data_IF_965899094312
#
_entry.id   IF_965899094312
#
_cell.length_a   1.000
_cell.length_b   1.000
_cell.length_c   1.000
_cell.angle_alpha   90.00
_cell.angle_beta   90.00
_cell.angle_gamma   90.00
#
_symmetry.space_group_name_H-M   'P 1'
#
loop_
_entity.id
_entity.type
_entity.pdbx_description
1 polymer ?
#
# COMPACT_ATOMS: atom_id res chain seq x y z
N UNK A 1 7.15 3.66 11.40
CA UNK A 1 7.41 4.24 10.35
C UNK A 1 8.62 4.07 9.88
N UNK A 2 8.52 4.14 8.33
CA UNK A 2 9.87 3.51 7.48
C UNK A 2 10.52 5.57 6.89
N UNK A 3 11.70 5.00 7.68
CA UNK A 3 12.85 6.46 7.49
C UNK A 3 13.41 5.37 5.84
N UNK A 4 13.39 7.00 5.11
CA UNK A 4 14.29 6.58 3.55
C UNK A 4 15.02 7.67 3.74
N UNK A 5 16.45 7.60 3.11
CA UNK A 5 17.08 9.08 3.42
C UNK A 5 16.66 9.87 2.11
N UNK A 6 16.84 10.98 2.19
CA UNK A 6 16.06 12.46 1.02
C UNK A 6 16.58 12.07 -0.17
N UNK A 7 15.56 12.17 -1.37
CA UNK A 7 15.72 11.52 -2.20
C UNK A 7 15.60 10.02 -2.62
N UNK A 8 15.49 9.26 -1.54
CA UNK A 8 15.37 8.01 -1.95
C UNK A 8 14.34 7.04 -2.27
N UNK A 9 14.01 6.17 -3.12
CA UNK A 9 13.21 5.64 -3.60
C UNK A 9 13.08 4.67 -2.54
N UNK A 10 11.82 4.20 -2.19
CA UNK A 10 11.38 3.24 -1.42
C UNK A 10 9.53 2.19 -2.07
N UNK A 11 10.30 1.32 -1.88
CA UNK A 11 9.00 0.07 -2.29
C UNK A 11 8.43 -0.48 -1.20
N UNK A 12 7.03 -0.61 -1.40
CA UNK A 12 6.57 -1.38 -0.26
C UNK A 12 5.48 -2.29 -1.33
N UNK A 13 5.39 -3.41 -0.49
CA UNK A 13 4.49 -4.43 -0.81
C UNK A 13 3.14 -4.91 -0.01
N UNK A 14 2.20 -4.89 -0.80
CA UNK A 14 1.03 -4.84 0.06
C UNK A 14 0.44 -6.44 -0.59
N UNK A 15 0.61 -7.15 0.68
CA UNK A 15 0.31 -8.73 0.96
C UNK A 15 -1.39 -8.73 1.58
N UNK A 16 -1.84 -9.25 0.57
CA UNK A 16 -3.27 -9.96 1.95
C UNK A 16 -3.19 -10.67 2.51
N UNK A 17 -4.06 -11.39 3.35
CA UNK A 17 -3.79 -12.53 4.46
C UNK A 17 -4.43 -13.27 3.60
N UNK A 18 -4.71 -14.90 3.76
CA UNK A 18 -5.28 -16.02 3.18
C UNK A 18 -6.89 -15.52 3.33
N UNK A 19 -8.00 -15.59 2.74
CA UNK A 19 -9.01 -15.37 3.00
C UNK A 19 -9.44 -13.94 2.59
N UNK A 20 -8.39 -12.99 2.06
CA UNK A 20 -9.09 -11.51 2.47
C UNK A 20 -8.05 -11.03 0.30
N UNK A 21 -8.97 -10.00 0.28
CA UNK A 21 -8.06 -9.64 -0.76
C UNK A 21 -7.64 -7.73 -0.60
N UNK A 22 -7.11 -6.97 -1.08
CA UNK A 22 -6.96 -5.95 -1.33
C UNK A 22 -8.24 -5.35 -1.98
N UNK A 23 -8.86 -4.11 -0.78
CA UNK A 23 -9.96 -3.75 -0.90
C UNK A 23 -9.73 -2.22 -2.18
N UNK A 24 -8.88 -1.78 -1.06
CA UNK A 24 -8.10 -0.13 -1.80
C UNK A 24 -6.50 0.22 -1.28
N UNK A 25 -5.94 0.30 -1.77
CA UNK A 25 -4.65 1.48 -1.70
C UNK A 25 -5.07 2.62 -1.54
N UNK A 26 -4.28 3.68 -0.29
CA UNK A 26 -4.41 4.86 -0.47
C UNK A 26 -2.73 5.30 -0.48
N UNK A 27 -2.93 6.18 -1.12
CA UNK A 27 -0.95 7.03 -0.97
C UNK A 27 -1.68 8.60 -1.01
N UNK A 28 -1.26 8.77 -0.09
CA UNK A 28 -1.31 10.35 0.42
C UNK A 28 -2.58 11.39 0.36
N UNK A 29 -3.77 10.55 0.66
CA UNK A 29 -5.10 10.75 0.34
C UNK A 29 -5.36 10.05 -0.69
N UNK A 30 -5.06 9.71 -1.84
CA UNK A 30 -5.32 9.90 -3.41
C UNK A 30 -5.62 7.81 -3.72
N UNK A 31 -6.52 7.59 -3.64
CA UNK A 31 -6.99 6.29 -4.29
C UNK A 31 -5.75 5.81 -5.26
N UNK A 32 -5.29 4.83 -4.91
CA UNK A 32 -4.25 3.93 -6.35
C UNK A 32 -5.28 3.03 -6.53
N UNK A 33 -6.62 2.08 -6.04
CA UNK A 33 -7.04 1.31 -6.50
C UNK A 33 -6.35 -0.14 -5.18
N UNK A 34 -6.68 -1.20 -6.70
CA UNK A 34 -5.91 -2.73 -5.66
C UNK A 34 -5.02 -3.46 -5.84
N UNK A 35 -3.51 -2.20 -5.83
CA UNK A 35 -2.00 -2.21 -6.29
C UNK A 35 -1.87 -3.49 -5.26
N UNK A 36 -0.99 -4.56 -5.58
CA UNK A 36 -0.29 -4.91 -4.09
C UNK A 36 1.19 -4.36 -4.21
N UNK A 37 1.47 -3.38 -5.25
CA UNK A 37 3.06 -2.63 -5.27
C UNK A 37 2.74 -1.31 -5.53
N UNK A 38 3.69 -0.57 -4.34
CA UNK A 38 3.93 0.91 -4.74
C UNK A 38 5.21 1.49 -4.05
N UNK A 39 6.11 2.27 -5.10
CA UNK A 39 7.09 2.85 -4.54
C UNK A 39 7.19 4.41 -5.04
N UNK A 40 7.43 4.53 -3.73
CA UNK A 40 7.58 6.54 -3.48
C UNK A 40 9.14 6.68 -3.79
N UNK A 41 9.29 7.23 -5.41
CA UNK A 41 10.21 7.51 -5.56
C UNK A 41 10.54 8.99 -5.13
N UNK A 42 11.73 9.53 -5.38
CA UNK A 42 12.62 10.59 -4.68
C UNK A 42 12.11 11.42 -2.86
N UNK A 43 11.96 10.50 -1.91
CA UNK A 43 11.30 11.05 -0.62
C UNK A 43 12.01 12.20 -0.49
N UNK A 44 10.99 13.23 -0.72
CA UNK A 44 11.62 14.63 -0.35
C UNK A 44 10.64 14.96 1.19
N UNK A 45 9.78 14.62 1.30
CA UNK A 45 9.06 14.31 2.37
C UNK A 45 8.09 13.76 2.81
N UNK A 46 7.43 13.41 4.31
CA UNK A 46 6.81 12.63 4.53
C UNK A 46 5.79 11.80 4.32
N UNK A 47 5.08 11.11 3.63
CA UNK A 47 4.63 10.12 2.90
C UNK A 47 3.37 9.39 3.79
N UNK A 48 2.44 8.58 3.26
CA UNK A 48 1.82 7.69 4.05
C UNK A 48 1.09 6.96 3.11
N UNK A 49 0.99 5.57 3.13
CA UNK A 49 0.43 4.65 2.37
C UNK A 49 -0.64 3.53 3.58
N UNK A 50 -1.93 3.64 3.04
CA UNK A 50 -2.64 3.28 3.70
C UNK A 50 -3.57 2.18 2.94
N UNK A 51 -3.60 0.63 3.52
CA UNK A 51 -3.98 -0.78 2.24
C UNK A 51 -5.21 -0.91 3.50
N UNK A 52 -7.10 -0.76 2.76
CA UNK A 52 -8.05 -1.71 3.39
C UNK A 52 -7.94 -3.19 2.36
N UNK A 53 -8.34 -3.76 3.11
CA UNK A 53 -8.81 -5.36 2.94
C UNK A 53 -10.31 -5.48 3.24
N UNK A 54 -10.43 -6.71 2.22
CA UNK A 54 -12.07 -7.34 2.66
C UNK A 54 -11.89 -8.49 2.58
N UNK A 55 -13.16 -9.09 3.36
CA UNK A 55 -12.62 -10.72 3.28
C UNK A 55 -13.05 -11.25 2.63
N UNK A 56 -13.18 -12.28 1.48
CA UNK A 56 -13.47 -12.95 0.61
C UNK A 56 -14.51 -13.38 1.12
N UNK A 57 -15.81 -14.15 -0.01
CA UNK A 57 -16.95 -15.28 0.71
C UNK A 57 -16.25 -16.27 1.04
N UNK A 58 -16.41 -16.92 1.53
CA UNK A 58 -16.09 -18.14 1.71
C UNK A 58 -16.75 -18.79 1.23
N UNK A 59 -16.21 -19.95 -0.34
CA UNK A 59 -16.73 -21.06 -0.65
C UNK A 59 -17.59 -21.98 -0.14
N UNK A 60 -18.73 -21.93 -0.55
CA UNK A 60 -19.38 -23.05 0.24
C UNK A 60 -19.08 -24.33 0.33
#
# INVERSE_FOLDING_TARGET
TVTAAKGASQTFTVTAAAGYSIQQVTVDGVNKGTISTYTFTNVIANHSITARFKKLPGRK
#
